data_IF_578063181387
#
_entry.id   IF_578063181387
#
_cell.length_a   1.000
_cell.length_b   1.000
_cell.length_c   1.000
_cell.angle_alpha   90.00
_cell.angle_beta   90.00
_cell.angle_gamma   90.00
#
_symmetry.space_group_name_H-M   'P 1'
#
loop_
_entity.id
_entity.type
_entity.pdbx_description
1 polymer ?
#
# COMPACT_ATOMS: atom_id res chain seq x y z
N UNK A 1 22.19 -32.02 -2.08
CA UNK A 1 22.21 -30.86 -2.50
C UNK A 1 20.93 -29.94 -1.24
N UNK A 2 22.06 -29.92 -0.19
CA UNK A 2 21.83 -29.25 1.18
C UNK A 2 21.16 -27.50 0.50
N UNK A 3 19.89 -27.42 0.95
CA UNK A 3 18.93 -26.24 0.75
C UNK A 3 19.27 -26.12 2.39
N UNK A 4 19.94 -25.16 3.16
CA UNK A 4 19.55 -24.91 4.55
C UNK A 4 18.33 -24.50 5.28
N UNK A 5 18.38 -24.53 6.29
CA UNK A 5 16.70 -24.41 6.86
C UNK A 5 16.61 -22.51 6.58
N UNK A 6 17.57 -21.72 6.76
CA UNK A 6 17.65 -20.53 6.63
C UNK A 6 17.09 -20.46 5.22
N UNK A 7 17.49 -20.58 4.10
CA UNK A 7 17.68 -20.36 2.71
C UNK A 7 15.86 -20.90 2.71
N UNK A 8 15.49 -22.14 3.29
CA UNK A 8 14.13 -22.53 2.97
C UNK A 8 12.98 -21.36 3.66
N UNK A 9 13.59 -21.16 5.18
CA UNK A 9 12.62 -19.96 5.64
C UNK A 9 12.75 -18.59 4.60
N UNK A 10 13.31 -18.15 3.67
CA UNK A 10 13.75 -17.21 3.11
C UNK A 10 12.69 -16.79 1.95
N UNK A 11 12.87 -18.36 1.28
CA UNK A 11 12.32 -18.61 -0.07
C UNK A 11 10.15 -18.49 -0.01
N UNK A 12 9.83 -19.11 1.63
CA UNK A 12 9.24 -19.46 2.11
C UNK A 12 8.15 -17.95 2.34
N UNK A 13 9.07 -17.17 2.60
CA UNK A 13 8.54 -15.79 3.27
C UNK A 13 8.52 -14.61 2.09
N UNK A 14 9.42 -15.29 0.64
CA UNK A 14 8.84 -15.10 -0.58
C UNK A 14 7.80 -15.30 -1.18
N UNK A 15 7.73 -16.46 -1.23
CA UNK A 15 6.60 -17.31 -1.51
C UNK A 15 5.26 -16.16 -1.00
N UNK A 16 5.30 -16.01 0.05
CA UNK A 16 4.33 -15.90 1.19
C UNK A 16 3.77 -14.41 0.35
N UNK A 17 4.51 -13.50 0.24
CA UNK A 17 5.12 -12.41 0.19
C UNK A 17 4.29 -12.36 -1.69
N UNK A 18 5.01 -12.77 -2.63
CA UNK A 18 4.37 -12.97 -3.19
C UNK A 18 3.03 -13.45 -3.98
N UNK A 19 2.64 -14.53 -3.38
CA UNK A 19 0.89 -14.79 -2.79
C UNK A 19 0.22 -13.77 -1.93
N UNK A 20 0.42 -12.85 -1.15
CA UNK A 20 -0.67 -12.16 -0.65
C UNK A 20 -0.38 -11.04 -1.43
N UNK A 21 0.97 -10.39 -2.54
CA UNK A 21 0.29 -9.94 -3.13
C UNK A 21 0.00 -9.74 -4.74
N UNK A 22 -0.51 -10.80 -5.31
CA UNK A 22 -0.95 -11.49 -6.28
C UNK A 22 -2.60 -11.91 -5.62
N UNK A 23 -2.97 -11.94 -4.57
CA UNK A 23 -4.19 -11.81 -4.06
C UNK A 23 -5.10 -10.39 -4.15
N UNK A 24 -4.20 -9.58 -3.05
CA UNK A 24 -4.59 -8.15 -3.23
C UNK A 24 -4.27 -7.26 -4.38
N UNK A 25 -4.09 -7.25 -5.39
CA UNK A 25 -3.79 -6.67 -6.72
C UNK A 25 -4.08 -7.33 -7.51
N UNK A 26 -5.61 -7.82 -7.52
CA UNK A 26 -6.34 -8.74 -9.03
C UNK A 26 -6.84 -7.12 -9.13
N UNK A 27 -7.17 -7.45 -10.43
CA UNK A 27 -7.80 -6.01 -10.95
C UNK A 27 -9.59 -5.88 -10.25
N UNK A 28 -10.63 -6.66 -9.88
CA UNK A 28 -11.62 -6.42 -9.01
C UNK A 28 -11.69 -6.31 -7.69
N UNK A 29 -10.42 -5.38 -7.60
CA UNK A 29 -9.93 -5.67 -5.90
C UNK A 29 -8.90 -3.88 -5.82
N UNK A 30 -8.56 -3.62 -7.03
CA UNK A 30 -8.03 -2.45 -7.58
C UNK A 30 -8.79 -0.96 -8.04
N UNK A 31 -8.32 -0.27 -7.48
CA UNK A 31 -8.83 1.20 -8.51
C UNK A 31 -7.72 2.10 -8.65
N UNK A 32 -7.93 2.66 -9.93
CA UNK A 32 -6.86 3.60 -10.32
C UNK A 32 -7.63 4.53 -10.69
N UNK A 33 -7.37 5.76 -9.65
CA UNK A 33 -7.82 7.03 -10.07
C UNK A 33 -6.54 8.40 -10.73
N UNK A 34 -7.57 8.58 -11.49
CA UNK A 34 -6.71 9.64 -13.04
C UNK A 34 -6.93 11.07 -12.48
N UNK A 35 -6.14 11.85 -11.59
CA UNK A 35 -6.45 13.02 -11.29
C UNK A 35 -6.99 14.03 -12.19
N UNK A 36 -7.73 14.97 -11.88
CA UNK A 36 -7.97 16.03 -12.29
C UNK A 36 -7.81 17.49 -11.33
N UNK A 37 -7.71 18.77 -11.83
CA UNK A 37 -7.58 19.41 -11.05
C UNK A 37 -8.87 20.01 -10.05
N UNK A 38 -9.14 20.06 -8.74
CA UNK A 38 -10.39 19.89 -8.28
C UNK A 38 -10.82 18.71 -7.64
N UNK A 39 -10.05 17.72 -7.92
CA UNK A 39 -10.54 16.27 -7.34
C UNK A 39 -10.27 16.24 -6.06
N UNK A 40 -11.60 15.62 -5.12
CA UNK A 40 -10.74 14.99 -3.88
C UNK A 40 -11.18 13.77 -3.47
N UNK A 41 -10.21 12.70 -3.02
CA UNK A 41 -10.62 11.47 -2.94
C UNK A 41 -10.42 11.16 -1.60
N UNK A 42 -11.28 10.67 -0.79
CA UNK A 42 -11.67 10.32 0.63
C UNK A 42 -11.44 8.37 0.70
N UNK A 43 -10.82 7.93 1.56
CA UNK A 43 -10.58 6.46 1.61
C UNK A 43 -10.57 5.96 2.97
N UNK A 44 -10.83 4.40 3.67
CA UNK A 44 -10.66 4.04 4.69
C UNK A 44 -9.24 3.75 5.03
N UNK A 45 -8.65 4.08 5.29
CA UNK A 45 -7.18 3.87 5.09
C UNK A 45 -6.97 2.48 6.35
N UNK A 46 -8.05 1.79 6.99
CA UNK A 46 -7.98 0.90 8.05
C UNK A 46 -8.37 -0.58 6.90
N UNK A 47 -9.01 -0.28 5.49
CA UNK A 47 -9.20 -1.31 4.64
C UNK A 47 -8.81 -1.69 2.99
N UNK A 48 -7.81 -0.61 3.08
CA UNK A 48 -7.28 -0.67 1.91
C UNK A 48 -5.58 -0.41 1.94
N UNK A 49 -4.82 -0.39 0.80
CA UNK A 49 -3.64 -0.23 0.46
C UNK A 49 -3.73 0.63 -0.24
N UNK A 50 -2.37 1.55 -0.37
CA UNK A 50 -2.35 2.93 -1.59
C UNK A 50 -1.18 3.05 -2.07
N UNK A 51 -0.87 2.92 -3.36
CA UNK A 51 0.40 3.53 -4.14
C UNK A 51 -0.01 4.07 -4.91
N UNK A 52 1.86 5.22 -4.92
CA UNK A 52 1.67 5.91 -6.08
C UNK A 52 2.32 5.11 -7.38
N UNK A 53 1.90 5.88 -8.15
CA UNK A 53 2.61 5.46 -9.36
C UNK A 53 2.96 6.41 -10.42
N UNK A 54 4.19 6.47 -10.87
CA UNK A 54 5.01 7.22 -11.72
C UNK A 54 4.28 7.98 -12.45
N UNK A 55 5.06 9.50 -12.25
CA UNK A 55 4.30 10.62 -13.18
C UNK A 55 5.30 11.96 -13.50
N UNK A 56 5.28 12.54 -14.55
CA UNK A 56 5.77 13.21 -14.64
C UNK A 56 6.58 14.45 -13.57
N UNK A 57 8.01 14.21 -13.09
CA UNK A 57 8.46 15.13 -11.96
C UNK A 57 8.54 16.45 -12.47
N UNK A 58 9.47 16.64 -14.09
CA UNK A 58 9.51 18.11 -14.51
C UNK A 58 8.22 19.05 -14.33
N UNK A 59 7.09 18.27 -13.72
CA UNK A 59 5.94 19.24 -13.95
C UNK A 59 5.61 19.34 -12.18
N UNK A 60 5.08 20.64 -11.86
CA UNK A 60 4.67 20.88 -10.44
C UNK A 60 3.56 19.68 -10.23
N UNK A 61 3.17 19.32 -9.20
CA UNK A 61 2.10 18.91 -8.76
C UNK A 61 1.88 19.33 -7.49
N UNK A 62 0.78 19.95 -7.20
CA UNK A 62 0.59 20.28 -5.49
C UNK A 62 -0.81 19.42 -5.10
N UNK A 63 -0.56 18.75 -4.19
CA UNK A 63 -1.74 17.66 -3.33
C UNK A 63 -2.08 18.42 -1.86
N UNK A 64 -3.18 18.24 -1.69
CA UNK A 64 -3.32 17.92 0.09
C UNK A 64 -3.64 17.05 0.36
N UNK A 65 -3.34 16.64 1.83
CA UNK A 65 -3.30 15.49 2.20
C UNK A 65 -3.77 16.25 3.79
N UNK A 66 -4.42 15.42 4.43
CA UNK A 66 -5.14 15.47 5.80
C UNK A 66 -5.71 14.20 6.74
N UNK A 67 -5.23 13.55 7.09
CA UNK A 67 -5.41 12.13 8.22
C UNK A 67 -6.52 12.38 9.11
N UNK A 68 -7.72 11.50 9.06
CA UNK A 68 -8.74 11.72 10.51
C UNK A 68 -8.32 10.67 11.04
N UNK A 69 -8.33 10.93 12.38
CA UNK A 69 -8.20 10.45 13.61
C UNK A 69 -8.47 9.16 13.26
N UNK A 70 -8.07 8.12 13.89
CA UNK A 70 -8.78 6.92 14.08
C UNK A 70 -9.03 6.56 15.48
N UNK A 71 -10.01 5.57 16.08
CA UNK A 71 -9.74 5.06 17.75
C UNK A 71 -8.27 4.80 18.23
N UNK A 72 -8.04 5.41 19.23
CA UNK A 72 -6.81 5.34 19.75
C UNK A 72 -6.25 3.64 19.94
N UNK A 73 -7.07 2.86 20.46
CA UNK A 73 -7.40 1.62 20.93
C UNK A 73 -7.04 0.91 20.15
N UNK A 74 -7.47 0.95 18.70
CA UNK A 74 -7.72 -0.26 17.71
C UNK A 74 -7.32 0.17 16.19
N UNK A 75 -6.83 1.46 16.02
CA UNK A 75 -6.34 1.98 14.78
C UNK A 75 -5.36 2.47 14.63
N UNK A 76 -4.56 3.19 16.16
CA UNK A 76 -3.32 4.12 15.84
C UNK A 76 -2.37 2.96 15.67
N UNK A 77 -1.81 3.50 14.52
CA UNK A 77 -0.37 2.87 13.99
C UNK A 77 1.25 3.41 14.79
N UNK A 78 1.88 2.18 15.36
CA UNK A 78 3.14 2.71 16.13
C UNK A 78 4.24 2.98 14.84
N UNK A 79 3.69 4.27 14.17
CA UNK A 79 4.61 4.98 13.20
C UNK A 79 5.35 6.16 13.60
N UNK A 80 5.56 5.98 14.65
CA UNK A 80 6.02 7.36 14.94
C UNK A 80 6.85 7.26 16.15
N UNK A 81 8.01 6.36 16.58
CA UNK A 81 9.25 6.93 17.77
C UNK A 81 10.49 7.20 16.84
#
# INVERSE_FOLDING_TARGET
MHTTLREWAQMNQKNLWMELNQFACVESRTYFHQWCEGDAVVWDNRRLMHRVTPFDMSKPRRMWHTRIAGNPNTELAENYR
#
